data_IF_279559402749
#
_entry.id   IF_279559402749
#
_cell.length_a   1.000
_cell.length_b   1.000
_cell.length_c   1.000
_cell.angle_alpha   90.00
_cell.angle_beta   90.00
_cell.angle_gamma   90.00
#
_symmetry.space_group_name_H-M   'P 1'
#
loop_
_entity.id
_entity.type
_entity.pdbx_description
1 polymer ?
#
# COMPACT_ATOMS: atom_id res chain seq x y z
N UNK A 1 9.69 -3.38 -20.67
CA UNK A 1 9.78 -3.40 -19.58
C UNK A 1 8.98 -2.68 -18.75
N UNK A 2 8.42 -3.17 -17.87
CA UNK A 2 7.30 -2.65 -16.68
C UNK A 2 7.89 -1.55 -16.16
N UNK A 3 8.09 -0.15 -15.76
CA UNK A 3 8.29 0.37 -15.01
C UNK A 3 8.23 0.13 -13.64
N UNK A 4 8.44 -0.47 -12.15
CA UNK A 4 7.99 -0.89 -11.09
C UNK A 4 7.77 0.78 -10.50
N UNK A 5 6.63 0.78 -10.63
CA UNK A 5 6.38 1.96 -9.93
C UNK A 5 6.03 2.22 -8.61
N UNK A 6 6.35 1.52 -7.97
CA UNK A 6 6.45 1.07 -6.23
C UNK A 6 7.20 -0.51 -5.86
N UNK A 7 7.74 -0.15 -4.53
CA UNK A 7 8.35 -1.64 -4.08
C UNK A 7 7.44 -2.26 -3.52
N UNK A 8 7.57 -3.56 -3.46
CA UNK A 8 7.03 -4.14 -1.78
C UNK A 8 7.81 -5.13 -1.76
N UNK A 9 8.35 -5.32 -0.51
CA UNK A 9 9.20 -6.18 0.69
C UNK A 9 8.49 -6.92 1.80
N UNK A 10 8.66 -8.03 1.99
CA UNK A 10 8.68 -8.46 3.07
C UNK A 10 9.80 -8.74 3.81
N UNK A 11 9.17 -8.62 5.04
CA UNK A 11 10.18 -8.52 6.51
C UNK A 11 9.45 -9.70 7.58
N UNK A 12 9.22 -10.94 7.34
CA UNK A 12 9.12 -11.71 8.29
C UNK A 12 7.46 -11.76 7.76
N UNK A 13 6.75 -11.58 8.52
CA UNK A 13 5.16 -11.26 8.76
C UNK A 13 4.71 -10.30 7.86
N UNK A 14 5.71 -9.42 7.82
CA UNK A 14 5.50 -7.71 7.83
C UNK A 14 5.57 -7.48 6.11
N UNK A 15 4.44 -7.21 5.71
CA UNK A 15 4.59 -6.44 4.10
C UNK A 15 4.70 -4.85 4.37
N UNK A 16 6.06 -4.68 3.65
CA UNK A 16 6.36 -2.89 3.13
C UNK A 16 5.87 -2.57 1.96
N UNK A 17 4.90 -1.50 1.58
CA UNK A 17 4.87 -0.76 0.33
C UNK A 17 5.91 0.67 0.12
N UNK A 18 6.62 0.87 -0.45
CA UNK A 18 7.40 2.20 -1.21
C UNK A 18 7.23 2.56 -2.26
N UNK A 19 6.19 3.58 -1.86
CA UNK A 19 5.98 4.63 -3.23
C UNK A 19 7.10 5.55 -3.30
N UNK A 20 7.99 5.60 -4.29
CA UNK A 20 8.98 6.98 -4.60
C UNK A 20 8.44 8.43 -4.55
N UNK A 21 8.68 9.29 -4.42
CA UNK A 21 8.33 10.67 -4.95
C UNK A 21 9.05 10.57 -6.41
N UNK A 22 8.19 10.60 -7.44
CA UNK A 22 8.11 11.18 -8.76
C UNK A 22 9.00 12.05 -9.31
N UNK A 23 9.96 11.59 -10.03
CA UNK A 23 10.67 12.60 -10.26
C UNK A 23 10.40 13.67 -10.86
N UNK A 24 11.15 14.78 -10.42
CA UNK A 24 10.92 16.69 -10.66
C UNK A 24 10.28 16.57 -12.12
N UNK A 25 11.20 16.05 -12.82
CA UNK A 25 10.90 16.30 -14.43
C UNK A 25 9.81 15.98 -15.03
N UNK A 26 8.49 15.36 -14.28
CA UNK A 26 7.62 14.84 -15.02
C UNK A 26 6.21 15.81 -14.48
N UNK A 27 7.21 16.29 -12.91
CA UNK A 27 6.06 17.61 -12.48
C UNK A 27 6.08 18.63 -13.44
N UNK A 28 7.69 19.06 -13.92
CA UNK A 28 7.72 20.14 -14.64
C UNK A 28 7.43 20.24 -16.36
N UNK A 29 6.97 19.06 -16.67
CA UNK A 29 6.48 18.77 -18.05
C UNK A 29 5.24 19.03 -17.92
N UNK A 30 4.46 19.37 -16.74
CA UNK A 30 3.47 19.66 -16.31
C UNK A 30 2.91 20.95 -16.50
N UNK A 31 3.90 21.85 -16.49
CA UNK A 31 4.36 23.72 -16.11
C UNK A 31 4.53 24.22 -17.48
N UNK A 32 4.01 24.89 -17.79
CA UNK A 32 4.43 25.64 -19.36
C UNK A 32 5.60 26.51 -19.12
N UNK A 33 6.53 25.78 -18.76
CA UNK A 33 8.09 26.68 -18.82
C UNK A 33 8.80 27.13 -19.79
N UNK A 34 8.84 28.37 -20.10
CA UNK A 34 10.43 29.16 -20.69
C UNK A 34 11.08 28.69 -20.09
N UNK A 35 12.06 28.43 -20.09
CA UNK A 35 13.69 28.64 -20.12
C UNK A 35 14.01 28.17 -18.57
N UNK A 36 14.05 26.70 -17.94
CA UNK A 36 14.73 26.75 -16.80
C UNK A 36 16.29 26.68 -17.05
N UNK A 37 16.85 27.42 -15.69
CA UNK A 37 18.08 27.80 -15.78
C UNK A 37 18.97 26.58 -15.04
N UNK A 38 20.28 26.11 -15.61
CA UNK A 38 21.72 25.17 -15.37
C UNK A 38 21.78 24.88 -14.00
N UNK A 39 21.44 25.83 -13.37
CA UNK A 39 21.54 25.95 -11.40
C UNK A 39 20.27 24.89 -10.82
N UNK A 40 18.79 25.10 -11.47
CA UNK A 40 18.32 24.22 -11.22
C UNK A 40 17.92 22.90 -11.09
N UNK A 41 18.48 22.41 -12.26
CA UNK A 41 19.34 21.27 -12.81
C UNK A 41 20.14 20.45 -12.08
N UNK A 42 20.95 21.53 -11.58
CA UNK A 42 21.85 21.17 -10.45
C UNK A 42 21.79 20.35 -8.92
N UNK A 43 20.96 21.36 -8.59
CA UNK A 43 19.95 21.27 -7.62
C UNK A 43 19.36 19.93 -7.19
N UNK A 44 18.82 19.37 -8.92
CA UNK A 44 17.72 18.43 -8.76
C UNK A 44 18.63 17.13 -8.95
N UNK A 45 20.18 17.55 -9.17
CA UNK A 45 20.65 16.16 -9.24
C UNK A 45 22.10 15.62 -7.91
N UNK A 46 21.46 16.91 -7.05
CA UNK A 46 22.47 16.85 -5.66
C UNK A 46 20.92 16.17 -4.96
N UNK A 47 20.05 16.35 -5.23
CA UNK A 47 18.84 16.23 -4.47
C UNK A 47 18.31 14.46 -4.78
N UNK A 48 18.81 14.37 -5.91
CA UNK A 48 18.79 13.15 -6.58
C UNK A 48 19.54 12.12 -6.12
N UNK A 49 20.67 12.48 -5.39
CA UNK A 49 21.99 11.53 -5.15
C UNK A 49 21.30 11.75 -3.67
N UNK A 50 20.90 12.04 -2.69
CA UNK A 50 20.36 11.87 -1.50
C UNK A 50 18.94 10.64 -2.04
N UNK A 51 18.86 9.59 -0.81
CA UNK A 51 18.07 8.37 -1.21
C UNK A 51 16.84 8.92 -1.62
N UNK A 52 16.06 8.35 -2.67
CA UNK A 52 14.70 8.80 -3.58
C UNK A 52 14.23 9.29 -2.53
N UNK A 53 13.74 10.61 -2.50
CA UNK A 53 12.52 10.73 -1.50
C UNK A 53 11.64 10.26 -1.42
N UNK A 54 10.92 9.15 -0.19
CA UNK A 54 10.06 8.44 0.15
C UNK A 54 8.86 9.21 -0.08
N UNK A 55 7.74 8.70 -1.27
CA UNK A 55 6.64 9.79 -1.01
C UNK A 55 5.59 9.42 -0.10
N UNK A 56 5.31 7.64 0.01
CA UNK A 56 4.82 6.79 0.87
C UNK A 56 5.31 5.82 1.22
N UNK A 57 5.19 5.30 2.74
CA UNK A 57 5.44 4.03 2.82
C UNK A 57 4.25 3.28 3.79
N UNK A 58 3.73 2.20 3.72
CA UNK A 58 2.68 1.14 4.15
C UNK A 58 3.37 0.22 4.18
N UNK A 59 3.12 -0.07 5.94
CA UNK A 59 3.74 -1.20 6.81
C UNK A 59 2.24 -1.85 6.65
N UNK A 60 1.95 -3.35 6.85
CA UNK A 60 0.80 -3.96 7.42
C UNK A 60 1.82 -5.33 7.64
N UNK A 61 1.04 -5.49 8.82
CA UNK A 61 1.02 -6.75 10.07
C UNK A 61 -0.29 -7.41 10.17
N UNK A 62 -0.44 -8.61 10.55
CA UNK A 62 -1.36 -9.30 10.71
C UNK A 62 -2.79 -8.77 11.39
N UNK A 63 -2.05 -7.21 12.42
CA UNK A 63 -3.46 -6.53 13.39
C UNK A 63 -3.28 -5.09 12.76
N UNK A 64 -2.42 -4.76 11.79
CA UNK A 64 -2.05 -3.07 11.94
C UNK A 64 -1.35 -2.78 10.32
N UNK A 65 -2.11 -2.04 10.30
CA UNK A 65 -1.85 -1.16 9.01
C UNK A 65 -1.18 0.36 9.35
N UNK A 66 -0.07 0.40 9.15
CA UNK A 66 0.72 1.58 9.52
C UNK A 66 0.78 2.74 8.16
N UNK A 67 0.29 4.24 7.72
CA UNK A 67 1.24 4.59 6.58
C UNK A 67 1.79 5.79 7.11
N UNK A 68 2.78 5.83 6.29
CA UNK A 68 3.66 7.44 6.94
C UNK A 68 3.29 8.33 5.11
N UNK A 69 3.60 9.23 5.11
CA UNK A 69 3.19 10.08 4.06
C UNK A 69 4.08 11.12 4.52
N UNK A 70 5.06 11.53 3.21
CA UNK A 70 6.07 12.85 3.11
C UNK A 70 5.76 13.38 2.27
N UNK A 71 5.38 15.35 2.38
CA UNK A 71 5.05 16.01 1.93
C UNK A 71 5.98 16.43 1.30
N UNK A 72 6.32 16.69 -0.25
CA UNK A 72 7.52 16.70 -0.76
C UNK A 72 8.28 18.49 -1.05
N UNK A 73 6.70 19.15 -0.55
CA UNK A 73 7.00 20.79 -0.83
C UNK A 73 7.28 21.42 0.70
N UNK A 74 7.32 20.90 2.03
CA UNK A 74 7.08 21.30 3.75
C UNK A 74 7.93 20.31 4.19
N UNK A 75 8.18 19.17 3.64
CA UNK A 75 9.27 18.38 4.39
C UNK A 75 8.29 17.64 5.29
N UNK A 76 6.85 17.79 5.66
CA UNK A 76 5.59 17.45 6.24
C UNK A 76 5.73 15.70 6.52
N UNK A 77 5.82 14.83 7.70
CA UNK A 77 5.74 13.85 7.48
C UNK A 77 4.26 13.53 8.29
N UNK A 78 3.64 13.00 7.68
CA UNK A 78 2.37 12.48 8.31
C UNK A 78 2.16 11.21 8.77
N UNK A 79 2.03 10.25 9.70
CA UNK A 79 2.28 9.27 9.98
C UNK A 79 1.05 9.15 11.09
N UNK A 80 -0.05 8.05 10.73
CA UNK A 80 -1.42 7.58 10.99
C UNK A 80 -1.25 5.69 11.14
N UNK A 81 -1.90 5.28 11.95
CA UNK A 81 -1.36 3.95 12.22
C UNK A 81 -2.92 3.44 12.41
N UNK A 82 -3.49 2.22 12.07
CA UNK A 82 -5.36 1.95 12.57
C UNK A 82 -4.81 0.24 12.60
N UNK A 83 -6.11 -0.17 13.39
CA UNK A 83 -6.66 -1.58 13.04
C UNK A 83 -6.38 -2.21 11.88
N UNK A 84 -5.61 -3.38 11.19
CA UNK A 84 -5.94 -3.63 10.26
C UNK A 84 -7.53 -4.15 9.69
N UNK A 85 -7.75 -4.51 10.41
CA UNK A 85 -9.13 -5.16 10.65
C UNK A 85 -10.32 -4.02 10.39
N UNK A 86 -10.37 -2.53 11.03
CA UNK A 86 -10.93 -2.13 10.71
C UNK A 86 -10.78 -0.74 9.19
N UNK A 87 -9.83 -1.62 8.24
CA UNK A 87 -9.86 -0.94 6.56
C UNK A 87 -10.99 -1.70 6.07
N UNK A 88 -11.89 -1.43 5.89
CA UNK A 88 -13.07 -1.44 4.98
C UNK A 88 -13.16 -1.26 3.65
N UNK A 89 -12.42 -0.51 3.03
CA UNK A 89 -11.99 -0.35 1.46
C UNK A 89 -10.92 0.48 1.28
N UNK A 90 -10.14 0.25 0.10
CA UNK A 90 -8.82 0.63 -0.33
C UNK A 90 -9.29 1.07 -1.84
N UNK A 91 -8.79 2.30 -2.94
CA UNK A 91 -9.24 2.29 -4.20
C UNK A 91 -8.80 3.34 -4.36
N UNK A 92 -8.54 4.14 -6.00
CA UNK A 92 -8.60 4.72 -6.33
C UNK A 92 -10.00 5.96 -5.97
N UNK A 93 -9.92 7.08 -5.65
CA UNK A 93 -10.73 7.91 -5.79
C UNK A 93 -11.34 8.21 -7.08
N UNK A 94 -13.27 8.24 -6.68
CA UNK A 94 -13.81 8.35 -7.85
C UNK A 94 -14.22 9.59 -8.31
N UNK A 95 -13.96 10.74 -7.33
CA UNK A 95 -14.11 11.78 -7.34
C UNK A 95 -12.97 13.01 -7.73
N UNK A 96 -12.06 12.87 -7.67
CA UNK A 96 -10.76 13.44 -7.94
C UNK A 96 -9.74 12.28 -7.74
N UNK A 97 -8.18 12.71 -7.69
CA UNK A 97 -7.03 12.09 -7.54
C UNK A 97 -7.05 11.67 -6.28
N UNK A 98 -5.87 10.31 -6.44
CA UNK A 98 -5.26 9.91 -5.01
C UNK A 98 -6.14 8.69 -4.88
N UNK A 99 -5.41 8.10 -3.64
CA UNK A 99 -6.14 6.39 -2.90
C UNK A 99 -6.80 7.19 -2.10
N UNK A 100 -7.84 6.19 -2.30
CA UNK A 100 -9.14 6.58 -0.83
C UNK A 100 -9.01 5.42 -0.30
N UNK A 101 -8.93 5.90 1.22
CA UNK A 101 -8.52 4.48 1.97
C UNK A 101 -10.32 4.54 3.33
N UNK A 102 -10.66 4.15 3.30
CA UNK A 102 -11.88 3.88 4.64
C UNK A 102 -11.75 2.69 5.48
N UNK A 103 -11.37 3.81 6.59
CA UNK A 103 -11.42 2.93 7.98
C UNK A 103 -12.69 2.94 9.09
N UNK A 104 -13.12 1.91 9.43
CA UNK A 104 -13.95 1.81 9.85
C UNK A 104 -14.00 2.91 11.25
N UNK A 105 -15.45 3.69 11.76
CA UNK A 105 -15.50 4.89 12.89
C UNK A 105 -14.26 6.06 12.39
N UNK A 106 -13.86 6.12 11.40
CA UNK A 106 -13.00 7.47 11.41
C UNK A 106 -13.81 8.37 9.99
N UNK A 107 -13.61 9.08 9.71
CA UNK A 107 -13.43 10.15 8.75
C UNK A 107 -12.72 9.57 7.65
N UNK A 108 -13.52 9.96 5.99
CA UNK A 108 -13.06 9.01 5.41
C UNK A 108 -12.27 9.96 4.24
N UNK A 109 -11.17 10.20 4.08
CA UNK A 109 -9.87 10.52 3.29
C UNK A 109 -9.61 10.12 2.32
N UNK A 110 -9.04 10.80 1.69
CA UNK A 110 -7.82 10.71 0.29
C UNK A 110 -6.99 11.01 0.49
N UNK A 111 -5.49 10.40 0.00
CA UNK A 111 -4.44 10.65 0.06
C UNK A 111 -3.60 10.53 -1.12
N UNK A 112 -2.25 11.24 -1.19
CA UNK A 112 -1.61 10.94 -2.29
C UNK A 112 -2.38 11.76 -4.03
N UNK A 113 -2.70 12.34 -3.94
CA UNK A 113 -3.46 12.85 -4.56
C UNK A 113 -2.65 13.98 -5.90
N UNK A 114 -1.70 14.04 -5.60
CA UNK A 114 -0.37 14.33 -6.51
C UNK A 114 0.48 13.30 -7.69
N UNK A 115 -0.06 11.65 -7.03
CA UNK A 115 0.43 11.04 -7.47
C UNK A 115 -0.44 10.12 -9.05
N UNK A 116 0.02 9.69 -10.14
CA UNK A 116 -1.11 9.48 -11.06
C UNK A 116 -2.12 8.24 -10.88
N UNK A 117 -2.90 8.10 -11.70
CA UNK A 117 -4.02 7.34 -11.39
C UNK A 117 -4.12 6.32 -11.82
N UNK A 118 -3.30 5.74 -12.18
CA UNK A 118 -2.83 4.10 -12.97
C UNK A 118 -1.75 4.08 -11.66
N UNK A 119 -0.83 4.55 -11.39
CA UNK A 119 -0.45 4.22 -9.68
C UNK A 119 -1.00 4.03 -8.59
N UNK A 120 -1.94 4.68 -8.86
CA UNK A 120 -3.33 4.50 -7.61
C UNK A 120 -3.84 4.02 -7.70
N UNK A 121 -4.25 3.02 -9.05
CA UNK A 121 -5.12 2.17 -9.43
C UNK A 121 -4.18 0.60 -8.75
N UNK A 122 -3.04 0.19 -9.20
CA UNK A 122 -2.02 -0.81 -9.07
C UNK A 122 -1.70 -0.35 -7.35
N UNK A 123 -1.20 0.41 -7.03
CA UNK A 123 -1.11 0.46 -5.56
C UNK A 123 -2.17 0.28 -4.56
N UNK A 124 -3.58 0.75 -4.97
CA UNK A 124 -4.61 0.43 -4.30
C UNK A 124 -5.21 -0.83 -4.33
N UNK A 125 -5.09 -1.84 -5.43
CA UNK A 125 -5.00 -3.30 -5.88
C UNK A 125 -4.14 -4.19 -4.80
N UNK A 126 -2.90 -3.63 -5.08
CA UNK A 126 -1.61 -4.97 -4.01
C UNK A 126 -1.63 -4.41 -2.51
N UNK A 127 -2.02 -3.29 -1.85
CA UNK A 127 -2.53 -3.03 -0.55
C UNK A 127 -4.16 -3.41 -0.01
N UNK A 128 -4.97 -3.69 -0.94
CA UNK A 128 -6.04 -4.27 -0.89
C UNK A 128 -6.00 -5.71 -0.92
N UNK A 129 -5.01 -6.27 -1.68
CA UNK A 129 -4.62 -7.84 -1.58
C UNK A 129 -3.91 -8.37 -0.42
N UNK A 130 -2.81 -7.66 0.27
CA UNK A 130 -2.25 -7.93 1.18
C UNK A 130 -3.28 -7.52 2.84
N UNK A 131 -4.10 -6.86 2.68
CA UNK A 131 -4.78 -6.52 3.98
C UNK A 131 -5.79 -7.94 4.09
N UNK A 132 -6.09 -8.29 2.80
CA UNK A 132 -7.11 -9.37 2.43
C UNK A 132 -6.29 -10.92 2.94
N UNK A 133 -5.12 -10.72 2.68
CA UNK A 133 -4.33 -12.04 2.58
C UNK A 133 -4.63 -12.58 4.45
N UNK A 134 -4.79 -11.49 5.04
CA UNK A 134 -4.76 -12.03 6.25
C UNK A 134 -6.09 -12.66 6.87
N UNK A 135 -7.48 -12.39 6.33
CA UNK A 135 -8.77 -12.49 6.84
C UNK A 135 -8.85 -13.55 5.95
N UNK A 136 -7.84 -14.33 5.13
CA UNK A 136 -8.26 -15.81 4.39
C UNK A 136 -8.14 -17.25 5.85
N UNK A 137 -9.07 -17.34 6.14
CA UNK A 137 -8.23 -18.57 7.18
C UNK A 137 -7.49 -19.73 6.49
N UNK A 138 -6.59 -19.85 7.33
CA UNK A 138 -5.53 -20.76 7.31
C UNK A 138 -6.13 -21.57 7.07
N UNK A 139 -5.86 -22.53 5.33
CA UNK A 139 -6.68 -23.74 5.26
C UNK A 139 -5.43 -24.97 5.36
N UNK A 140 -4.94 -25.01 6.54
CA UNK A 140 -4.25 -26.47 6.55
C UNK A 140 -5.30 -27.11 7.44
N UNK A 141 -5.89 -27.60 6.59
CA UNK A 141 -6.54 -28.40 6.17
C UNK A 141 -6.10 -29.80 6.51
N UNK A 142 -5.72 -30.63 7.92
CA UNK A 142 -4.56 -31.24 7.80
C UNK A 142 -5.33 -32.85 7.84
N UNK A 143 -4.86 -33.46 6.25
CA UNK A 143 -6.02 -34.70 5.77
C UNK A 143 -5.46 -35.77 7.19
N UNK A 144 -5.99 -35.91 8.47
CA UNK A 144 -5.39 -37.03 9.27
C UNK A 144 -6.38 -37.39 10.04
N UNK A 145 -7.54 -38.71 9.65
CA UNK A 145 -7.69 -39.60 10.04
C UNK A 145 -9.47 -38.68 10.75
N UNK A 146 -10.43 -39.58 9.55
CA UNK A 146 -12.05 -39.38 10.20
C UNK A 146 -11.61 -41.26 9.75
N UNK A 147 -11.38 -41.60 11.47
CA UNK A 147 -11.84 -42.98 11.00
C UNK A 147 -12.98 -43.39 11.89
N UNK A 148 -13.80 -44.01 10.49
CA UNK A 148 -15.04 -44.72 11.02
C UNK A 148 -14.87 -46.03 11.56
N UNK A 149 -15.27 -45.91 12.79
CA UNK A 149 -15.33 -46.32 13.78
C UNK A 149 -16.97 -46.97 14.27
N UNK A 150 -17.23 -48.07 12.81
CA UNK A 150 -18.54 -48.78 12.87
C UNK A 150 -18.60 -48.93 14.23
N UNK A 151 -20.29 -48.76 14.57
CA UNK A 151 -20.80 -49.28 15.87
C UNK A 151 -21.04 -51.04 15.99
N UNK A 152 -21.14 -51.92 16.62
CA UNK A 152 -21.49 -53.15 16.28
C UNK A 152 -23.02 -53.35 17.35
N UNK A 153 -23.96 -53.39 16.46
CA UNK A 153 -24.84 -54.13 17.38
C UNK A 153 -24.93 -55.15 17.47
N UNK A 154 -24.75 -55.84 18.31
CA UNK A 154 -24.91 -57.04 19.10
C UNK A 154 -26.02 -57.47 19.43
N UNK A 155 -27.19 -58.25 18.73
CA UNK A 155 -28.26 -58.59 19.69
C UNK A 155 -27.94 -59.86 20.42
N UNK A 156 -28.41 -59.78 21.45
CA UNK A 156 -29.03 -60.47 22.46
C UNK A 156 -30.08 -60.80 23.09
N UNK A 157 -31.24 -61.26 22.51
CA UNK A 157 -32.73 -61.95 23.42
C UNK A 157 -32.42 -63.35 22.89
#
# INVERSE_FOLDING_TARGET
MAEQRFLVSYEGDCVRVVVPTPPLIKRMQQMPFKSLNLMELYLERLLLQQETPLRALFEIDADRFRMILVATELGERIETEWPRKKIVAMRKNRYGHGLWIRVQGTLMETYLEDMDDELIVDLSAELWKMIRKYDEPSTDVNPAGIEDTIKPRSGQI
#
